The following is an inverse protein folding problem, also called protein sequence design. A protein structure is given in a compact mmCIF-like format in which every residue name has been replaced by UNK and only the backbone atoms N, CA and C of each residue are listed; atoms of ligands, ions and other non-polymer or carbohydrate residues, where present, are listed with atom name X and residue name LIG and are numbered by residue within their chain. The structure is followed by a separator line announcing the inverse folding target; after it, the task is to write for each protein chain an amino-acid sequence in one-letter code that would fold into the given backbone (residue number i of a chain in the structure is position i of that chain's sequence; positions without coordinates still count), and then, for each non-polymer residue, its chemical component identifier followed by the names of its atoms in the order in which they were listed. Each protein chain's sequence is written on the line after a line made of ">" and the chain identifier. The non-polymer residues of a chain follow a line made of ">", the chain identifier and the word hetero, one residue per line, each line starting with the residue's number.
data_IF_687037415221
#
_entry.id   IF_687037415221
#
_cell.length_a   1.000
_cell.length_b   1.000
_cell.length_c   1.000
_cell.angle_alpha   90.00
_cell.angle_beta   90.00
_cell.angle_gamma   90.00
#
_symmetry.space_group_name_H-M   'P 1'
#
loop_
_entity.id
_entity.type
_entity.pdbx_description
1 polymer ?
#
# COMPACT_ATOMS: atom_id res chain seq x y z
N UNK A 1 -7.89 -17.91 -8.48
CA UNK A 1 -6.33 -17.80 -7.59
C UNK A 1 -6.48 -18.58 -6.35
N UNK A 2 -5.33 -19.34 -6.53
CA UNK A 2 -5.63 -20.67 -4.91
C UNK A 2 -4.43 -19.74 -4.16
N UNK A 3 -5.07 -19.15 -2.55
CA UNK A 3 -4.31 -18.44 -2.15
C UNK A 3 -3.98 -18.57 -0.43
N UNK A 4 -3.29 -18.43 -0.45
CA UNK A 4 -3.34 -19.21 1.28
C UNK A 4 -2.84 -17.36 1.84
N UNK A 5 -3.85 -17.52 2.85
CA UNK A 5 -3.70 -15.67 3.66
C UNK A 5 -2.85 -16.48 4.49
N UNK A 6 -1.96 -15.51 5.29
CA UNK A 6 -1.23 -15.47 6.09
C UNK A 6 -1.45 -14.21 7.11
N UNK A 7 -2.25 -14.19 7.66
CA UNK A 7 -2.39 -13.08 8.75
C UNK A 7 -1.15 -12.77 9.41
N UNK A 8 -0.58 -11.45 9.24
CA UNK A 8 0.38 -10.10 8.88
C UNK A 8 -0.07 -9.62 10.75
N UNK A 9 0.78 -9.04 11.51
CA UNK A 9 0.52 -8.13 12.67
C UNK A 9 0.52 -6.76 11.64
N UNK A 10 0.02 -5.73 12.50
CA UNK A 10 0.19 -4.70 12.21
C UNK A 10 1.62 -4.24 12.10
N UNK A 11 1.54 -3.49 10.68
CA UNK A 11 2.98 -2.91 10.28
C UNK A 11 3.00 -1.56 10.70
N UNK A 12 4.56 -1.36 11.63
CA UNK A 12 4.91 -0.70 11.38
C UNK A 12 5.25 0.55 10.43
N UNK A 13 5.80 1.96 10.25
CA UNK A 13 6.35 2.57 8.71
C UNK A 13 7.32 1.66 8.68
N UNK A 14 8.19 1.54 7.33
CA UNK A 14 9.16 1.35 6.73
C UNK A 14 9.44 -0.31 7.66
N UNK A 15 8.37 -1.13 7.97
CA UNK A 15 8.50 -2.75 7.94
C UNK A 15 8.34 -3.44 6.73
N UNK A 16 9.47 -4.35 6.77
CA UNK A 16 9.14 -5.53 5.56
C UNK A 16 9.08 -6.81 6.13
N UNK A 17 7.84 -7.21 5.42
CA UNK A 17 7.91 -8.79 5.52
C UNK A 17 7.82 -9.49 4.27
N UNK A 18 8.71 -10.32 4.74
CA UNK A 18 9.42 -11.78 4.03
C UNK A 18 8.57 -12.76 3.96
N UNK A 19 7.97 -13.11 3.34
CA UNK A 19 7.32 -14.74 3.06
C UNK A 19 8.57 -15.86 1.78
N UNK A 20 8.59 -16.98 2.77
CA UNK A 20 9.66 -17.29 1.53
C UNK A 20 8.17 -19.24 1.82
N UNK A 21 8.31 -19.49 0.72
CA UNK A 21 7.35 -20.74 0.15
C UNK A 21 8.40 -21.71 -0.42
N UNK A 22 8.19 -23.12 -0.06
CA UNK A 22 8.83 -23.84 -0.72
C UNK A 22 7.46 -24.87 -1.23
N UNK A 23 7.31 -25.11 -2.33
CA UNK A 23 6.68 -26.18 -3.44
C UNK A 23 7.61 -27.16 -4.02
N UNK A 24 7.40 -28.65 -3.71
CA UNK A 24 8.60 -29.38 -4.21
C UNK A 24 9.88 -29.18 -4.21
N UNK A 25 10.48 -28.98 -2.95
CA UNK A 25 11.65 -28.15 -3.04
C UNK A 25 11.88 -26.77 -3.44
N UNK A 26 11.10 -26.72 -4.28
CA UNK A 26 11.97 -25.13 -4.68
C UNK A 26 10.69 -23.69 -3.96
N UNK A 27 12.13 -23.57 -3.71
CA UNK A 27 12.02 -22.01 -2.99
C UNK A 27 11.13 -20.94 -3.77
N UNK A 28 10.41 -20.24 -3.30
CA UNK A 28 10.28 -18.98 -3.67
C UNK A 28 10.01 -17.81 -2.42
N UNK A 29 10.73 -16.38 -2.53
CA UNK A 29 10.73 -15.57 -1.72
C UNK A 29 9.42 -14.00 -2.38
N UNK A 30 8.91 -14.00 -1.75
CA UNK A 30 8.15 -12.41 -1.70
C UNK A 30 8.29 -11.63 -0.82
N UNK A 31 8.80 -10.04 -0.67
CA UNK A 31 8.77 -9.21 0.09
C UNK A 31 7.51 -8.21 -0.13
N UNK A 32 7.13 -8.14 0.77
CA UNK A 32 5.66 -7.30 1.20
C UNK A 32 6.35 -6.11 1.93
N UNK A 33 6.04 -4.81 1.63
CA UNK A 33 6.06 -3.77 2.57
C UNK A 33 4.49 -2.96 2.86
N UNK A 34 4.28 -2.20 3.79
CA UNK A 34 3.64 -1.62 4.12
C UNK A 34 3.89 0.02 4.14
N UNK A 35 3.40 1.12 3.64
CA UNK A 35 3.34 2.47 3.65
C UNK A 35 2.54 3.74 3.62
N UNK A 36 2.51 4.46 4.35
CA UNK A 36 1.75 5.85 5.41
C UNK A 36 2.21 6.51 3.74
N UNK A 37 0.87 6.87 3.00
CA UNK A 37 0.72 8.42 2.33
C UNK A 37 -0.03 9.50 2.56
N UNK A 38 0.20 10.86 2.58
CA UNK A 38 -0.49 11.92 3.09
C UNK A 38 -1.63 11.40 2.86
N UNK A 39 -3.20 11.58 3.19
CA UNK A 39 -4.67 11.49 3.29
C UNK A 39 -5.28 12.90 3.22
N UNK A 40 -4.41 13.68 4.62
CA UNK A 40 -4.69 14.91 4.78
C UNK A 40 -4.96 15.84 3.50
N UNK A 41 -5.79 16.86 3.23
CA UNK A 41 -5.79 17.81 1.99
C UNK A 41 -6.51 19.19 2.81
N UNK A 42 -5.57 20.28 3.02
CA UNK A 42 -6.59 21.16 3.32
C UNK A 42 -7.67 21.83 2.74
N UNK A 43 -8.29 21.59 3.57
CA UNK A 43 -9.90 22.17 3.68
C UNK A 43 -10.24 23.05 3.08
N UNK A 44 -9.89 24.05 3.25
CA UNK A 44 -9.87 25.40 3.52
C UNK A 44 -10.94 25.90 2.46
N UNK A 45 -12.21 25.75 2.57
CA UNK A 45 -13.43 26.41 1.49
C UNK A 45 -13.81 25.47 0.30
N UNK A 46 -13.57 24.09 0.69
CA UNK A 46 -13.99 23.23 -0.43
C UNK A 46 -15.18 22.34 -0.48
N UNK A 47 -15.99 21.97 -1.41
CA UNK A 47 -16.74 21.20 -0.79
C UNK A 47 -17.20 20.17 -0.90
N UNK A 48 -17.30 19.22 -0.14
CA UNK A 48 -17.06 17.65 0.14
C UNK A 48 -16.99 16.48 -0.69
N UNK A 49 -17.40 17.05 -2.31
CA UNK A 49 -17.11 15.87 -3.33
C UNK A 49 -16.06 16.51 -3.93
N UNK A 50 -15.55 17.54 -3.65
CA UNK A 50 -14.25 17.81 -4.55
C UNK A 50 -13.32 17.39 -3.70
N UNK A 51 -13.47 17.86 -2.60
CA UNK A 51 -12.46 17.22 -1.32
C UNK A 51 -11.95 15.79 -1.39
N UNK A 52 -12.58 14.84 -1.78
CA UNK A 52 -12.27 13.60 -2.26
C UNK A 52 -11.44 12.99 -3.45
N UNK A 53 -12.49 13.60 -4.43
CA UNK A 53 -11.54 14.17 -5.58
C UNK A 53 -10.10 14.82 -5.46
N UNK A 54 -10.03 15.50 -4.79
CA UNK A 54 -8.78 16.58 -4.42
C UNK A 54 -7.87 15.20 -3.48
N UNK A 55 -7.90 14.55 -2.75
CA UNK A 55 -7.43 13.71 -2.18
C UNK A 55 -7.00 12.07 -3.05
N UNK A 56 -8.13 11.58 -4.28
CA UNK A 56 -7.76 10.93 -4.97
C UNK A 56 -6.34 11.17 -6.15
N UNK A 57 -6.26 12.34 -5.96
CA UNK A 57 -5.64 12.94 -7.50
C UNK A 57 -4.05 13.09 -6.55
N UNK A 58 -4.19 13.59 -5.41
CA UNK A 58 -2.84 13.59 -4.49
C UNK A 58 -2.35 12.50 -4.19
N UNK A 59 -3.04 11.56 -3.68
CA UNK A 59 -2.72 9.67 -3.82
C UNK A 59 -1.78 9.13 -4.88
N UNK A 60 -3.07 9.26 -5.74
CA UNK A 60 -2.07 9.28 -7.24
C UNK A 60 -1.40 9.56 -7.64
N UNK A 61 -0.95 11.29 -7.63
CA UNK A 61 0.50 11.56 -7.71
C UNK A 61 1.68 11.32 -6.60
N UNK A 62 1.58 11.27 -5.73
CA UNK A 62 2.10 10.36 -4.31
C UNK A 62 2.72 9.05 -5.29
N UNK A 63 1.90 8.20 -5.88
CA UNK A 63 1.77 6.45 -5.85
C UNK A 63 2.78 6.51 -7.05
N UNK A 64 2.72 7.12 -8.04
CA UNK A 64 3.38 7.62 -9.60
C UNK A 64 5.11 7.89 -9.52
N UNK A 65 5.35 8.55 -8.32
CA UNK A 65 6.51 8.65 -8.14
C UNK A 65 7.19 7.68 -6.94
N UNK A 66 6.20 6.82 -6.34
CA UNK A 66 7.41 5.79 -5.16
C UNK A 66 8.45 5.03 -5.46
N UNK A 67 7.94 4.39 -6.90
CA UNK A 67 9.05 3.12 -6.81
C UNK A 67 9.02 2.03 -7.72
N UNK A 68 9.90 2.22 -8.58
CA UNK A 68 9.64 1.04 -9.75
C UNK A 68 9.81 0.03 -9.49
N UNK A 69 10.11 -0.69 -8.80
CA UNK A 69 10.48 -2.00 -8.27
C UNK A 69 9.15 -2.68 -7.18
N UNK A 70 8.35 -2.09 -6.89
CA UNK A 70 7.61 -1.98 -6.18
C UNK A 70 6.13 -2.17 -6.96
N UNK A 71 5.50 -2.97 -6.73
CA UNK A 71 3.89 -3.44 -7.57
C UNK A 71 2.71 -3.10 -6.38
N UNK A 72 2.26 -2.08 -6.55
CA UNK A 72 0.69 -2.09 -5.72
C UNK A 72 -0.45 -2.96 -5.64
N UNK A 73 -0.47 -3.42 -4.56
CA UNK A 73 -1.03 -4.75 -4.31
C UNK A 73 -2.77 -4.22 -3.71
N UNK A 74 -2.51 -3.52 -2.68
CA UNK A 74 -3.91 -3.02 -1.73
C UNK A 74 -3.35 -1.76 -1.42
N UNK A 75 -4.60 -0.83 -1.48
CA UNK A 75 -5.18 0.15 -0.89
C UNK A 75 -5.81 0.31 0.26
N UNK A 76 -6.01 0.64 1.26
CA UNK A 76 -6.60 0.35 2.54
C UNK A 76 -7.82 1.33 2.81
N UNK A 77 -8.78 1.35 3.19
CA UNK A 77 -9.87 2.06 3.81
C UNK A 77 -9.20 3.06 4.75
N UNK A 78 -9.22 4.47 4.76
CA UNK A 78 -8.57 5.33 6.02
C UNK A 78 -9.85 5.34 6.65
N UNK A 79 -9.12 5.27 8.17
CA UNK A 79 -10.47 5.40 9.26
C UNK A 79 -10.64 6.79 9.04
N UNK A 80 -12.16 7.16 9.48
CA UNK A 80 -12.66 8.65 9.29
C UNK A 80 -11.48 9.14 10.44
N UNK A 81 -11.17 10.76 9.82
CA UNK A 81 -10.35 11.60 10.46
C UNK A 81 -8.94 10.84 10.30
N UNK A 82 -8.41 10.15 10.00
CA UNK A 82 -7.45 9.83 9.08
C UNK A 82 -6.63 10.66 8.58
N UNK A 83 -4.67 11.14 9.37
CA UNK A 83 -4.15 12.02 8.24
C UNK A 83 -3.62 11.27 7.35
N UNK A 84 -3.36 10.09 7.77
CA UNK A 84 -2.54 9.19 6.68
C UNK A 84 -3.76 8.01 5.81
N UNK A 85 -3.08 7.55 4.69
CA UNK A 85 -3.56 6.03 4.33
C UNK A 85 -2.62 5.14 4.07
N UNK A 86 -3.27 3.98 4.27
CA UNK A 86 -2.35 2.58 4.01
C UNK A 86 -2.14 1.70 3.01
N UNK A 87 -0.99 2.12 2.38
CA UNK A 87 -0.32 1.25 1.06
C UNK A 87 0.40 -0.22 0.98
N UNK A 88 -0.10 -1.49 1.06
CA UNK A 88 0.60 -2.44 0.66
C UNK A 88 1.18 -2.74 -0.78
N UNK A 89 2.50 -3.21 -0.70
CA UNK A 89 2.97 -3.04 -1.98
C UNK A 89 4.16 -5.01 -1.94
N UNK A 90 4.12 -5.30 -3.07
CA UNK A 90 4.89 -6.30 -3.05
C UNK A 90 6.24 -6.03 -4.16
N UNK A 91 7.35 -6.34 -3.67
CA UNK A 91 8.68 -6.31 -4.34
C UNK A 91 8.21 -6.86 -6.07
N UNK A 92 8.49 -6.06 -6.51
CA UNK A 92 8.70 -7.07 -7.85
C UNK A 92 9.43 -8.16 -8.21
N UNK A 93 9.35 -9.58 -8.25
CA UNK A 93 10.04 -10.63 -9.02
C UNK A 93 10.55 -10.42 -10.43
N UNK A 94 12.05 -10.38 -10.58
CA UNK A 94 12.71 -10.31 -12.05
C UNK A 94 12.81 -11.66 -12.35
N UNK A 95 11.91 -11.79 -12.99
CA UNK A 95 11.88 -13.34 -14.30
C UNK A 95 13.17 -13.45 -14.40
#
# INVERSE_FOLDING_TARGET
>A
MKDITIPLPEFLEEQIAEVEVKINGKKRQYNFRMESFSWDVSTSGVENKDIISTKIENLRSQLENYSKNWELIQIFTPREGSKNIQVLFRQKQIL
#
